data_IF_152292354964
#
_entry.id   IF_152292354964
#
_cell.length_a   1.000
_cell.length_b   1.000
_cell.length_c   1.000
_cell.angle_alpha   90.00
_cell.angle_beta   90.00
_cell.angle_gamma   90.00
#
_symmetry.space_group_name_H-M   'P 1'
#
loop_
_entity.id
_entity.type
_entity.pdbx_description
1 polymer ?
#
# COMPACT_ATOMS: atom_id res chain seq x y z
N UNK A 1 0.00 -3.65 2.43
CA UNK A 1 -0.35 -2.35 1.19
C UNK A 1 0.80 -3.42 0.01
N UNK A 2 -0.01 -3.56 -0.63
CA UNK A 2 0.76 -4.20 -2.05
C UNK A 2 1.56 -3.05 -2.62
N UNK A 3 3.22 -3.46 -2.53
CA UNK A 3 3.79 -2.39 -3.27
C UNK A 3 4.47 -3.67 -4.51
N UNK A 4 5.12 -2.49 -5.15
CA UNK A 4 5.80 -3.36 -7.01
C UNK A 4 5.02 -2.86 -8.09
N UNK A 5 6.44 -2.99 -9.11
CA UNK A 5 5.97 -1.85 -9.80
C UNK A 5 5.29 -3.44 -11.40
N UNK A 6 4.92 -4.14 -11.31
CA UNK A 6 4.02 -5.20 -12.00
C UNK A 6 2.80 -5.44 -11.02
N UNK A 7 2.70 -5.42 -9.68
CA UNK A 7 1.43 -5.49 -9.52
C UNK A 7 0.91 -4.59 -9.17
N UNK A 8 1.24 -3.36 -9.25
CA UNK A 8 0.81 -2.08 -8.64
C UNK A 8 -0.02 -1.74 -10.44
N UNK A 9 0.36 -2.04 -11.39
CA UNK A 9 -0.24 -2.00 -12.62
C UNK A 9 -1.22 -2.54 -13.80
N UNK A 10 -1.83 -3.95 -12.87
CA UNK A 10 -2.63 -5.00 -13.60
C UNK A 10 -3.75 -4.69 -12.83
N UNK A 11 -5.17 -4.79 -13.81
CA UNK A 11 -6.22 -4.57 -13.68
C UNK A 11 -7.04 -5.21 -12.74
N UNK A 12 -6.46 -6.42 -12.27
CA UNK A 12 -7.01 -7.39 -11.31
C UNK A 12 -6.11 -7.66 -10.07
N UNK A 13 -5.53 -6.77 -9.53
CA UNK A 13 -4.21 -6.41 -8.65
C UNK A 13 -4.90 -6.84 -7.39
N UNK A 14 -6.14 -6.47 -6.88
CA UNK A 14 -6.67 -6.84 -5.48
C UNK A 14 -7.21 -8.18 -5.55
N UNK A 15 -7.87 -8.66 -6.59
CA UNK A 15 -7.95 -10.15 -6.80
C UNK A 15 -6.64 -11.43 -6.39
N UNK A 16 -5.52 -10.60 -7.26
CA UNK A 16 -4.60 -11.55 -7.02
C UNK A 16 -3.74 -11.33 -5.98
N UNK A 17 -3.67 -10.03 -5.17
CA UNK A 17 -3.44 -10.57 -3.44
C UNK A 17 -3.96 -11.27 -2.89
N UNK A 18 -5.79 -10.74 -2.94
CA UNK A 18 -6.44 -11.48 -2.47
C UNK A 18 -6.34 -13.16 -2.10
N UNK A 19 -6.05 -13.61 -3.82
CA UNK A 19 -6.30 -14.91 -3.90
C UNK A 19 -4.41 -15.58 -3.29
N UNK A 20 -3.46 -14.48 -2.90
CA UNK A 20 -2.39 -14.85 -2.51
C UNK A 20 -2.47 -15.38 -1.29
N UNK A 21 -3.30 -14.62 -0.45
CA UNK A 21 -3.71 -13.97 1.30
C UNK A 21 -4.27 -15.61 1.39
N UNK A 22 -5.45 -16.04 0.51
CA UNK A 22 -6.32 -17.38 1.05
C UNK A 22 -5.55 -18.39 0.69
N UNK A 23 -4.58 -18.63 -0.12
CA UNK A 23 -3.37 -19.68 0.07
C UNK A 23 -2.81 -20.02 1.22
N UNK A 24 -2.96 -21.32 1.34
CA UNK A 24 -2.23 -21.68 3.07
C UNK A 24 -1.11 -22.16 2.83
N UNK A 25 -0.11 -20.87 2.47
CA UNK A 25 1.31 -21.33 3.14
C UNK A 25 2.03 -21.37 4.11
N UNK A 26 1.74 -22.56 4.93
CA UNK A 26 1.99 -22.79 6.51
C UNK A 26 3.76 -22.73 6.65
N UNK A 27 4.68 -22.13 5.62
CA UNK A 27 5.97 -21.44 5.60
C UNK A 27 6.53 -20.13 5.17
N UNK A 28 5.00 -19.27 4.59
CA UNK A 28 5.31 -17.91 4.60
C UNK A 28 5.02 -16.55 5.31
N UNK A 29 5.60 -15.46 5.58
CA UNK A 29 5.25 -14.85 6.19
C UNK A 29 4.28 -13.67 5.86
N UNK A 30 2.66 -14.36 5.36
CA UNK A 30 1.81 -13.76 4.89
C UNK A 30 1.05 -13.59 6.00
N UNK A 31 0.28 -12.10 5.40
CA UNK A 31 -0.31 -11.67 6.76
C UNK A 31 -2.01 -12.08 6.75
N UNK A 32 -2.63 -12.51 7.62
CA UNK A 32 -3.98 -12.72 7.77
C UNK A 32 -5.10 -12.12 6.34
N UNK A 33 -5.93 -12.85 6.22
CA UNK A 33 -6.65 -12.98 4.86
C UNK A 33 -7.52 -12.03 5.18
N UNK A 34 -7.82 -11.94 6.25
CA UNK A 34 -8.78 -10.83 6.57
C UNK A 34 -8.33 -9.29 7.28
N UNK A 35 -7.72 -8.71 6.06
CA UNK A 35 -7.17 -7.68 6.02
C UNK A 35 -7.45 -6.57 4.96
N UNK A 36 -7.56 -5.44 5.06
CA UNK A 36 -7.70 -4.29 4.08
C UNK A 36 -6.61 -4.09 3.27
N UNK A 37 -6.48 -4.60 1.99
CA UNK A 37 -5.98 -4.41 0.80
C UNK A 37 -5.70 -2.94 0.37
N UNK A 38 -4.80 -2.27 0.47
CA UNK A 38 -4.34 -0.78 -0.28
C UNK A 38 -2.90 -1.35 -1.51
N UNK A 39 -3.04 -0.61 -2.14
CA UNK A 39 -2.40 -0.23 -3.74
C UNK A 39 -1.30 0.79 -3.35
N UNK A 40 -0.08 0.76 -4.16
CA UNK A 40 0.99 1.94 -4.06
C UNK A 40 0.48 2.23 -5.38
N UNK A 41 -0.99 2.98 -5.42
CA UNK A 41 -1.06 3.35 -7.20
C UNK A 41 -0.04 3.91 -7.79
N UNK A 42 1.15 5.01 -7.12
CA UNK A 42 1.46 5.58 -7.93
C UNK A 42 3.16 5.19 -8.18
N UNK A 43 3.33 3.76 -7.24
CA UNK A 43 4.50 2.94 -6.92
C UNK A 43 5.60 4.22 -6.60
N UNK A 44 5.09 4.81 -5.27
CA UNK A 44 5.97 5.73 -4.79
C UNK A 44 6.49 5.77 -3.38
N UNK A 45 5.83 4.47 -2.77
CA UNK A 45 5.76 4.45 -1.25
C UNK A 45 7.42 4.16 -0.73
N UNK A 46 7.35 3.78 -1.41
CA UNK A 46 9.35 3.36 -1.10
C UNK A 46 10.04 4.42 -1.13
N UNK A 47 10.22 5.52 -2.00
CA UNK A 47 10.65 6.76 -1.88
C UNK A 47 10.04 7.67 -0.95
N UNK A 48 9.29 7.23 -0.86
CA UNK A 48 8.04 8.21 0.37
C UNK A 48 8.50 7.79 1.83
N UNK A 49 8.85 6.41 2.12
CA UNK A 49 9.63 5.99 3.18
C UNK A 49 11.02 7.00 3.68
N UNK A 50 11.71 6.79 2.67
CA UNK A 50 13.31 7.49 2.92
C UNK A 50 13.16 8.74 3.04
N UNK A 51 11.75 9.72 2.01
CA UNK A 51 11.54 10.86 2.41
C UNK A 51 10.68 11.46 3.94
N UNK A 52 10.64 10.58 4.38
CA UNK A 52 9.62 10.79 5.54
C UNK A 52 10.85 11.02 7.19
N UNK A 53 11.92 10.48 6.80
CA UNK A 53 12.74 10.62 7.55
C UNK A 53 13.07 12.38 7.67
N UNK A 54 13.08 13.36 6.99
CA UNK A 54 13.28 14.79 6.75
C UNK A 54 11.89 15.59 6.54
N UNK A 55 11.00 14.92 5.70
CA UNK A 55 9.35 15.44 5.62
C UNK A 55 8.47 14.64 5.77
N UNK A 56 8.09 13.94 7.15
CA UNK A 56 7.03 13.17 7.64
C UNK A 56 5.69 13.75 7.49
N UNK A 57 4.91 14.83 7.04
CA UNK A 57 3.87 15.13 6.70
C UNK A 57 3.48 15.07 5.46
N UNK A 58 4.44 15.91 4.65
CA UNK A 58 4.62 15.85 3.15
C UNK A 58 4.45 14.24 2.62
N UNK A 59 5.05 13.45 3.14
CA UNK A 59 5.60 11.98 3.22
C UNK A 59 4.32 11.66 3.03
N UNK A 60 3.60 11.79 4.57
CA UNK A 60 1.88 10.97 4.76
C UNK A 60 1.02 11.60 3.67
N UNK A 61 1.03 12.84 3.89
CA UNK A 61 -0.02 13.10 3.01
C UNK A 61 0.28 12.62 1.14
N UNK A 62 1.08 12.07 0.79
CA UNK A 62 1.68 12.05 -0.49
C UNK A 62 1.06 10.65 -0.44
N UNK A 63 1.52 9.42 0.29
CA UNK A 63 1.70 8.14 0.88
C UNK A 63 -0.25 8.19 0.64
N UNK A 64 -0.80 8.53 1.66
CA UNK A 64 -2.83 8.68 1.60
C UNK A 64 -3.24 9.36 -0.47
N UNK A 65 -2.48 10.14 -0.56
CA UNK A 65 -3.19 10.04 -1.88
C UNK A 65 -2.84 9.06 -2.75
N UNK A 66 -1.52 7.91 -2.37
CA UNK A 66 -1.20 7.00 -3.65
C UNK A 66 -2.25 5.79 -3.02
N UNK A 67 -2.34 5.32 -1.57
CA UNK A 67 -3.43 4.67 -1.31
C UNK A 67 -4.75 4.82 -1.27
N UNK A 68 -5.01 6.44 -1.89
CA UNK A 68 -6.52 6.48 -2.29
C UNK A 68 -7.45 6.43 -1.10
N UNK A 69 -6.83 6.80 0.17
CA UNK A 69 -7.20 7.12 1.72
C UNK A 69 -7.71 8.66 1.27
N UNK A 70 -8.65 9.24 2.03
CA UNK A 70 -9.46 10.39 2.76
C UNK A 70 -8.18 11.13 2.97
N UNK A 71 -8.35 12.09 2.91
CA UNK A 71 -6.73 13.16 3.61
C UNK A 71 -8.03 13.70 4.66
N UNK A 72 -7.29 13.44 6.07
CA UNK A 72 -7.98 13.92 7.01
C UNK A 72 -8.07 15.49 7.05
N UNK A 73 -8.56 16.07 7.42
CA UNK A 73 -8.50 18.00 7.51
C UNK A 73 -7.58 18.10 8.69
N UNK A 74 -6.05 18.41 8.69
CA UNK A 74 -5.37 18.84 9.76
C UNK A 74 -6.00 20.05 10.32
N UNK A 75 -6.33 20.51 11.41
CA UNK A 75 -7.06 21.51 12.41
C UNK A 75 -6.24 22.43 12.55
N UNK A 76 -5.79 23.16 11.80
CA UNK A 76 -5.46 24.38 12.38
C UNK A 76 -5.43 24.89 13.40
#
# INVERSE_FOLDING_TARGET
IGTGGALTRLPNRIQIIQTALEEEKRMELLPDSNIDIFVDEDNIIASLGVMSLEYPEAAAKLARKSLRLAQRRDKE
#
